data_IF_414077821607
#
_entry.id   IF_414077821607
#
_cell.length_a   1.000
_cell.length_b   1.000
_cell.length_c   1.000
_cell.angle_alpha   90.00
_cell.angle_beta   90.00
_cell.angle_gamma   90.00
#
_symmetry.space_group_name_H-M   'P 1'
#
loop_
_entity.id
_entity.type
_entity.pdbx_description
1 polymer ?
#
# COMPACT_ATOMS: atom_id res chain seq x y z
N UNK A 1 -31.66 5.65 11.48
CA UNK A 1 -30.09 5.76 10.49
C UNK A 1 -29.79 3.89 10.19
N UNK A 2 -30.61 3.77 9.06
CA UNK A 2 -29.96 2.69 8.64
C UNK A 2 -29.01 2.12 8.34
N UNK A 3 -28.31 1.26 9.30
CA UNK A 3 -26.66 1.05 9.16
C UNK A 3 -26.69 -0.25 7.75
N UNK A 4 -25.98 0.49 6.45
CA UNK A 4 -26.15 -0.10 5.23
C UNK A 4 -25.71 -1.61 5.33
N UNK A 5 -25.57 -2.60 5.76
CA UNK A 5 -24.82 -3.93 5.66
C UNK A 5 -23.95 -4.27 5.17
N UNK A 6 -24.10 -3.94 3.43
CA UNK A 6 -23.58 -4.04 2.16
C UNK A 6 -22.23 -3.38 2.17
N UNK A 7 -20.87 -3.88 1.11
CA UNK A 7 -19.44 -3.79 1.52
C UNK A 7 -18.92 -4.31 -0.40
N UNK A 8 -17.96 -3.37 -0.62
CA UNK A 8 -17.32 -4.05 -1.72
C UNK A 8 -16.63 -5.36 -1.32
N UNK A 9 -16.70 -6.02 -2.49
CA UNK A 9 -15.17 -6.76 -2.14
C UNK A 9 -13.99 -7.07 -1.94
N UNK A 10 -13.27 -7.19 -0.91
CA UNK A 10 -11.88 -6.84 -1.21
C UNK A 10 -10.91 -7.27 -1.76
N UNK A 11 -9.96 -6.18 -2.38
CA UNK A 11 -8.94 -6.72 -3.70
C UNK A 11 -8.30 -8.24 -3.22
N UNK A 12 -7.96 -8.86 -4.14
CA UNK A 12 -6.90 -9.96 -3.65
C UNK A 12 -5.66 -9.13 -4.08
N UNK A 13 -4.99 -9.33 -3.33
CA UNK A 13 -3.39 -8.86 -3.06
C UNK A 13 -2.10 -10.43 -3.28
N UNK A 14 -1.43 -10.25 -4.36
CA UNK A 14 -0.19 -11.22 -4.30
C UNK A 14 1.28 -9.86 -3.94
N UNK A 15 2.34 -11.13 -3.48
CA UNK A 15 3.23 -10.07 -3.47
C UNK A 15 4.62 -10.74 -4.50
N UNK A 16 5.50 -10.14 -4.90
CA UNK A 16 6.97 -10.38 -5.76
C UNK A 16 7.75 -11.34 -4.59
N UNK A 17 8.52 -11.90 -5.16
CA UNK A 17 9.58 -12.21 -4.45
C UNK A 17 11.12 -11.34 -3.91
N UNK A 18 10.89 -10.12 -4.73
CA UNK A 18 11.73 -8.86 -4.23
C UNK A 18 11.06 -8.01 -2.77
N UNK A 19 9.64 -7.99 -2.78
CA UNK A 19 8.73 -7.60 -2.19
C UNK A 19 8.69 -8.03 -1.13
N UNK A 20 8.93 -9.61 -0.49
CA UNK A 20 9.20 -10.43 0.51
C UNK A 20 10.62 -9.82 1.17
N UNK A 21 11.67 -10.05 0.20
CA UNK A 21 13.14 -9.86 0.67
C UNK A 21 13.02 -8.47 1.54
N UNK A 22 12.32 -7.22 0.56
CA UNK A 22 12.42 -5.81 1.16
C UNK A 22 11.75 -5.68 2.28
N UNK A 23 10.53 -6.33 2.34
CA UNK A 23 9.67 -6.48 3.77
C UNK A 23 11.07 -7.01 4.68
N UNK A 24 11.68 -8.19 4.63
CA UNK A 24 12.42 -8.73 5.83
C UNK A 24 13.54 -7.84 6.07
N UNK A 25 14.75 -6.86 4.94
CA UNK A 25 15.31 -6.30 5.29
C UNK A 25 15.37 -5.32 6.18
N UNK A 26 14.22 -4.24 5.27
CA UNK A 26 13.54 -3.24 6.24
C UNK A 26 13.22 -3.53 7.66
N UNK A 27 12.37 -4.71 7.50
CA UNK A 27 12.21 -4.76 9.10
C UNK A 27 12.85 -4.82 9.94
N UNK A 28 14.10 -5.97 9.26
CA UNK A 28 15.65 -5.95 10.18
C UNK A 28 16.37 -4.48 10.32
N UNK A 29 16.01 -3.40 9.71
CA UNK A 29 17.05 -2.22 9.86
C UNK A 29 16.16 -1.70 10.90
N UNK A 30 15.19 -1.96 11.38
CA UNK A 30 14.84 -1.24 12.42
C UNK A 30 14.18 0.38 12.09
N UNK A 31 15.03 1.24 11.05
CA UNK A 31 14.56 2.61 11.00
C UNK A 31 12.88 3.11 10.21
N UNK A 32 12.57 2.03 9.04
CA UNK A 32 11.46 2.26 8.62
C UNK A 32 10.16 1.52 9.91
N UNK A 33 8.74 2.27 9.70
CA UNK A 33 7.35 2.17 10.15
C UNK A 33 6.96 1.26 9.41
N UNK A 34 7.17 -0.10 9.71
CA UNK A 34 6.62 -1.38 8.98
C UNK A 34 5.53 -1.39 8.99
N UNK A 35 4.55 -1.05 10.39
CA UNK A 35 3.48 -0.58 10.78
C UNK A 35 2.38 0.49 9.77
N UNK A 36 2.84 1.19 9.94
CA UNK A 36 2.25 2.08 8.30
C UNK A 36 2.53 1.32 7.16
N UNK A 37 3.43 0.96 6.66
CA UNK A 37 3.37 0.11 5.58
C UNK A 37 2.07 -1.00 5.64
N UNK A 38 1.85 -1.60 6.65
CA UNK A 38 0.92 -2.63 6.44
C UNK A 38 -0.38 -1.95 6.34
N UNK A 39 -0.60 -0.74 7.39
CA UNK A 39 -1.92 -0.01 7.36
C UNK A 39 -2.15 0.60 5.70
N UNK A 40 -1.53 1.23 5.06
CA UNK A 40 -1.55 1.43 3.56
C UNK A 40 -1.97 0.38 2.87
N UNK A 41 -1.18 -1.29 3.01
CA UNK A 41 -1.91 -2.19 2.17
C UNK A 41 -3.33 -2.48 2.74
N UNK A 42 -3.84 -2.57 3.79
CA UNK A 42 -4.28 -3.03 4.13
C UNK A 42 -6.06 -1.88 3.75
N UNK A 43 -5.79 -0.47 3.89
CA UNK A 43 -6.42 0.59 3.28
C UNK A 43 -6.61 -0.09 2.00
N UNK A 44 -5.43 -0.64 0.67
CA UNK A 44 -5.68 -0.86 -0.61
C UNK A 44 -6.74 -1.97 -0.71
N UNK A 45 -5.98 -3.22 0.38
CA UNK A 45 -6.91 -4.07 0.18
C UNK A 45 -8.64 -3.97 0.32
N UNK A 46 -9.13 -3.12 1.11
CA UNK A 46 -10.36 -2.90 1.95
C UNK A 46 -11.27 -2.93 0.67
N UNK A 47 -10.22 -2.03 -0.34
CA UNK A 47 -11.31 -1.61 -1.90
C UNK A 47 -12.62 -0.19 -1.09
N UNK A 48 -12.74 0.32 0.18
CA UNK A 48 -13.12 1.22 -0.28
C UNK A 48 -13.33 2.69 -0.21
N UNK A 49 -12.12 2.67 -1.70
CA UNK A 49 -11.83 4.30 -1.88
C UNK A 49 -10.32 4.27 -2.15
N UNK A 50 -10.11 5.45 -2.92
CA UNK A 50 -8.76 5.94 -3.24
C UNK A 50 -7.81 6.19 -1.49
N UNK A 51 -6.62 5.78 -1.16
CA UNK A 51 -5.77 6.03 -0.50
C UNK A 51 -6.19 7.46 0.20
N UNK A 52 -5.96 7.74 1.44
CA UNK A 52 -5.87 9.08 1.77
C UNK A 52 -4.39 10.00 1.84
N UNK A 53 -4.70 11.33 0.74
CA UNK A 53 -4.00 12.30 0.50
C UNK A 53 -2.56 12.18 1.01
N UNK A 54 -2.17 11.74 2.78
CA UNK A 54 -0.83 11.65 2.88
C UNK A 54 -0.12 10.55 2.34
N UNK A 55 -0.58 9.55 1.77
CA UNK A 55 0.26 8.45 1.17
C UNK A 55 0.64 9.27 0.07
N UNK A 56 0.10 10.34 -0.59
CA UNK A 56 0.43 10.91 -2.38
C UNK A 56 0.45 9.56 -3.32
N UNK A 57 -0.37 8.64 -3.53
CA UNK A 57 -0.54 8.19 -4.07
C UNK A 57 -0.53 8.13 -5.31
N UNK A 58 0.15 8.15 -6.60
CA UNK A 58 0.35 7.99 -8.18
C UNK A 58 0.83 7.51 -8.86
N UNK A 59 0.08 7.56 -10.04
CA UNK A 59 0.46 6.56 -11.59
C UNK A 59 1.93 6.64 -11.44
N UNK A 60 3.14 5.66 -11.71
CA UNK A 60 4.06 6.10 -12.32
C UNK A 60 4.17 6.17 -14.05
N UNK A 61 5.07 6.55 -14.68
CA UNK A 61 5.39 6.33 -15.75
C UNK A 61 6.10 5.71 -16.66
N UNK A 62 6.33 5.60 -18.30
CA UNK A 62 7.17 4.62 -18.92
C UNK A 62 7.18 3.67 -18.50
N UNK A 63 8.32 2.78 -18.45
CA UNK A 63 7.54 1.08 -18.34
C UNK A 63 6.68 0.82 -16.98
N UNK A 64 6.78 1.79 -16.17
CA UNK A 64 5.65 1.38 -14.83
C UNK A 64 4.30 2.15 -15.21
N UNK A 65 3.99 2.48 -16.31
CA UNK A 65 2.58 3.19 -16.29
C UNK A 65 1.45 2.21 -15.67
N UNK A 66 1.38 0.98 -15.63
CA UNK A 66 0.52 0.50 -14.78
C UNK A 66 0.95 0.06 -13.49
N UNK A 67 1.65 0.73 -13.29
CA UNK A 67 2.15 0.59 -11.76
C UNK A 67 1.41 2.18 -10.96
N UNK A 68 1.66 1.99 -9.78
CA UNK A 68 0.99 3.36 -8.85
C UNK A 68 2.41 3.44 -7.42
N UNK A 69 2.62 4.44 -7.51
CA UNK A 69 3.68 4.40 -6.18
C UNK A 69 3.05 5.01 -5.14
N UNK A 70 2.70 5.38 -3.68
CA UNK A 70 2.55 5.69 -2.66
C UNK A 70 3.17 5.77 -1.48
N UNK A 71 3.75 7.07 -0.49
CA UNK A 71 4.55 7.28 -0.19
C UNK A 71 4.07 6.65 1.37
N UNK A 72 4.96 5.85 2.35
CA UNK A 72 4.81 5.55 3.39
C UNK A 72 5.47 6.41 4.61
N UNK A 73 6.21 6.83 4.35
CA UNK A 73 6.95 8.20 5.25
C UNK A 73 8.06 9.26 4.36
N UNK A 74 8.48 9.97 4.56
CA UNK A 74 9.66 10.06 3.58
C UNK A 74 10.06 9.94 2.28
N UNK A 75 11.12 8.91 2.38
CA UNK A 75 11.80 8.35 0.85
C UNK A 75 11.41 6.96 1.00
N UNK A 76 10.33 6.62 2.01
CA UNK A 76 9.64 5.21 2.12
C UNK A 76 8.75 4.52 1.42
N UNK A 77 8.36 4.41 0.24
CA UNK A 77 7.84 3.95 -0.41
C UNK A 77 7.06 2.71 -1.61
N UNK A 78 5.93 2.97 -1.44
CA UNK A 78 5.29 1.56 -2.00
C UNK A 78 4.97 1.19 -3.55
N UNK A 79 5.29 0.51 -4.13
CA UNK A 79 4.93 0.37 -5.52
C UNK A 79 4.41 -1.11 -5.64
#
# INVERSE_FOLDING_TARGET
MISTKRTSFPRAFDNTKEFQKDWKRLTHSGVFNMRRLKEAMLLLIANEGPLPPEYLDHPLAGPWIHHRECHIGGDFLLI
#
